data_IF_634979871599
#
_entry.id   IF_634979871599
#
_cell.length_a   1.000
_cell.length_b   1.000
_cell.length_c   1.000
_cell.angle_alpha   90.00
_cell.angle_beta   90.00
_cell.angle_gamma   90.00
#
_symmetry.space_group_name_H-M   'P 1'
#
loop_
_entity.id
_entity.type
_entity.pdbx_description
1 polymer ?
#
# COMPACT_ATOMS: atom_id res chain seq x y z
N UNK A 1 33.45 26.86 47.11
CA UNK A 1 33.22 25.75 46.10
C UNK A 1 31.69 25.45 46.42
N UNK A 2 30.79 26.10 45.39
CA UNK A 2 29.33 25.75 44.62
C UNK A 2 29.13 24.79 44.38
N UNK A 3 28.08 24.29 44.16
CA UNK A 3 26.93 24.01 44.38
C UNK A 3 25.13 22.94 45.00
N UNK A 4 24.60 23.42 44.97
CA UNK A 4 23.13 22.94 44.94
C UNK A 4 23.18 21.22 44.61
N UNK A 5 22.24 20.39 44.68
CA UNK A 5 21.69 19.38 44.32
C UNK A 5 20.70 19.62 44.07
N UNK A 6 19.97 19.19 42.60
CA UNK A 6 18.37 19.63 41.97
C UNK A 6 18.12 18.13 42.27
N UNK A 7 16.48 18.53 42.75
CA UNK A 7 15.86 17.56 42.22
C UNK A 7 14.63 17.90 41.19
N UNK A 8 14.13 17.24 40.50
CA UNK A 8 13.57 15.93 39.93
C UNK A 8 13.95 15.59 38.77
N UNK A 9 13.37 14.21 38.30
CA UNK A 9 13.32 13.82 36.79
C UNK A 9 11.74 13.16 36.67
N UNK A 10 10.78 13.46 36.42
CA UNK A 10 9.62 12.73 35.78
C UNK A 10 10.12 12.78 33.99
N UNK A 11 10.13 11.49 34.26
CA UNK A 11 9.90 10.71 32.81
C UNK A 11 8.50 10.27 32.35
N UNK A 12 8.40 11.40 30.97
CA UNK A 12 6.52 11.27 30.53
C UNK A 12 6.79 10.04 30.19
N UNK A 13 5.21 9.55 30.14
CA UNK A 13 4.33 8.35 29.35
C UNK A 13 4.29 9.55 27.50
N UNK A 14 5.47 9.27 26.53
CA UNK A 14 5.02 9.47 25.20
C UNK A 14 4.09 8.40 24.80
N UNK A 15 2.63 9.03 25.39
CA UNK A 15 1.66 8.42 24.04
C UNK A 15 1.96 8.83 22.89
N UNK A 16 1.99 7.87 21.78
CA UNK A 16 1.73 8.21 20.23
C UNK A 16 0.08 8.44 20.20
N UNK A 17 0.02 9.93 20.10
CA UNK A 17 -1.26 10.56 19.57
C UNK A 17 -1.12 10.57 17.84
N UNK A 18 -1.51 9.66 17.45
CA UNK A 18 -2.25 9.60 15.98
C UNK A 18 -3.16 10.43 15.96
N UNK A 19 -2.58 11.52 15.43
CA UNK A 19 -3.59 12.92 15.33
C UNK A 19 -4.70 12.65 13.65
N UNK A 20 -5.81 12.82 14.28
CA UNK A 20 -7.03 12.43 13.48
C UNK A 20 -6.79 13.38 12.11
N UNK A 21 -6.42 13.21 10.74
CA UNK A 21 -6.40 13.33 9.90
C UNK A 21 -7.36 13.39 9.06
N UNK A 22 -8.60 14.22 9.59
CA UNK A 22 -10.15 14.93 8.75
C UNK A 22 -9.59 15.81 8.04
N UNK A 23 -8.97 16.25 7.25
CA UNK A 23 -8.48 17.41 6.35
C UNK A 23 -8.80 17.36 5.29
N UNK A 24 -10.15 17.40 4.98
CA UNK A 24 -11.02 17.63 3.72
C UNK A 24 -9.41 17.48 2.29
N UNK A 25 -9.99 16.70 1.80
CA UNK A 25 -9.53 15.81 0.06
C UNK A 25 -10.59 16.07 -0.73
N UNK A 26 -11.46 17.14 -1.06
CA UNK A 26 -12.45 17.41 -2.07
C UNK A 26 -11.36 17.52 -3.39
N UNK A 27 -10.95 16.90 -4.23
CA UNK A 27 -10.93 17.68 -5.84
C UNK A 27 -9.63 16.82 -6.51
N UNK A 28 -8.94 16.54 -5.87
CA UNK A 28 -7.15 15.65 -7.09
C UNK A 28 -6.87 14.22 -6.34
N UNK A 29 -7.85 13.81 -6.25
CA UNK A 29 -7.60 11.67 -5.78
C UNK A 29 -7.03 11.41 -7.26
N UNK A 30 -7.67 11.57 -8.25
CA UNK A 30 -7.17 10.84 -9.51
C UNK A 30 -6.05 11.28 -9.91
N UNK A 31 -5.32 11.98 -9.72
CA UNK A 31 -3.72 12.49 -10.65
C UNK A 31 -2.48 12.12 -9.60
N UNK A 32 -2.80 11.56 -8.12
CA UNK A 32 -1.77 11.52 -7.06
C UNK A 32 -0.78 9.67 -7.36
N UNK A 33 -0.01 10.16 -7.44
CA UNK A 33 0.56 8.30 -7.61
C UNK A 33 0.09 7.50 -6.25
N UNK A 34 -0.65 5.87 -6.78
CA UNK A 34 -1.03 5.15 -5.19
C UNK A 34 -0.15 5.02 -4.41
N UNK A 35 1.58 5.07 -4.78
CA UNK A 35 2.49 4.85 -3.97
C UNK A 35 3.31 5.35 -4.29
N UNK A 36 4.13 6.61 -3.05
CA UNK A 36 4.89 7.78 -3.48
C UNK A 36 6.12 7.12 -4.44
N UNK A 37 6.62 6.70 -4.54
CA UNK A 37 7.55 6.09 -5.26
C UNK A 37 7.41 4.99 -6.47
N UNK A 38 6.14 4.91 -6.69
CA UNK A 38 5.88 4.40 -8.03
C UNK A 38 5.94 5.87 -9.08
N UNK A 39 7.12 5.87 -9.93
CA UNK A 39 7.80 6.50 -10.92
C UNK A 39 7.74 6.48 -12.22
N UNK A 40 6.75 4.96 -12.61
CA UNK A 40 6.34 4.47 -13.80
C UNK A 40 5.01 4.57 -14.36
N UNK A 41 4.49 5.48 -15.28
CA UNK A 41 3.12 5.69 -14.71
C UNK A 41 2.33 4.53 -15.77
N UNK A 42 2.77 3.62 -16.35
CA UNK A 42 2.55 2.19 -17.03
C UNK A 42 2.11 1.66 -15.75
N UNK A 43 3.00 1.35 -14.85
CA UNK A 43 2.77 0.91 -13.17
C UNK A 43 2.04 1.26 -12.50
N UNK A 44 1.74 2.76 -12.39
CA UNK A 44 0.47 3.15 -11.64
C UNK A 44 -0.69 2.99 -12.30
N UNK A 45 -0.85 3.20 -13.84
CA UNK A 45 -2.09 2.60 -14.60
C UNK A 45 -2.11 0.99 -14.02
N UNK A 46 -1.36 -0.01 -14.04
CA UNK A 46 -1.93 -1.17 -13.96
C UNK A 46 -1.97 -1.61 -12.47
N UNK A 47 -1.68 -0.34 -11.43
CA UNK A 47 -2.25 -0.79 -9.84
C UNK A 47 -3.40 -0.67 -9.76
N UNK A 48 -3.51 0.69 -10.66
CA UNK A 48 -5.25 1.17 -10.09
C UNK A 48 -6.33 0.26 -10.81
N UNK A 49 -5.87 -0.05 -12.24
CA UNK A 49 -7.01 -1.46 -13.10
C UNK A 49 -7.00 -2.17 -12.07
N UNK A 50 -6.01 -3.06 -11.50
CA UNK A 50 -5.93 -3.98 -10.57
C UNK A 50 -6.63 -3.55 -9.02
N UNK A 51 -6.48 -2.53 -8.65
CA UNK A 51 -7.62 -1.90 -7.54
C UNK A 51 -9.05 -1.78 -8.23
N UNK A 52 -9.14 -1.22 -9.21
CA UNK A 52 -10.77 -1.34 -9.43
C UNK A 52 -11.25 -2.56 -9.64
N UNK A 53 -10.21 -3.82 -10.37
CA UNK A 53 -10.82 -5.30 -10.29
C UNK A 53 -11.18 -5.65 -8.66
N UNK A 54 -10.35 -5.17 -7.69
CA UNK A 54 -10.66 -5.25 -6.36
C UNK A 54 -11.81 -4.95 -5.67
N UNK A 55 -11.98 -3.62 -6.09
CA UNK A 55 -13.22 -3.10 -5.74
C UNK A 55 -14.47 -3.09 -6.29
N UNK A 56 -14.68 -4.11 -7.27
CA UNK A 56 -15.85 -4.93 -7.61
C UNK A 56 -16.06 -6.41 -7.32
N UNK A 57 -15.18 -7.02 -6.51
CA UNK A 57 -15.06 -8.70 -6.02
C UNK A 57 -15.44 -8.48 -4.67
N UNK A 58 -16.89 -8.96 -4.68
CA UNK A 58 -17.83 -9.39 -3.66
C UNK A 58 -17.23 -10.17 -2.50
N UNK A 59 -16.39 -11.55 -2.70
CA UNK A 59 -15.51 -12.43 -2.32
C UNK A 59 -14.75 -12.09 -0.82
N UNK A 60 -14.31 -10.58 -1.25
CA UNK A 60 -13.55 -10.36 0.23
C UNK A 60 -13.91 -8.72 0.44
N UNK A 61 -14.95 -8.68 1.32
CA UNK A 61 -15.97 -6.96 1.56
C UNK A 61 -14.79 -6.40 2.10
N UNK A 62 -13.80 -6.44 2.95
CA UNK A 62 -12.91 -5.89 3.43
C UNK A 62 -12.03 -4.99 2.41
N UNK A 63 -11.10 -6.45 1.74
CA UNK A 63 -10.15 -6.05 0.61
C UNK A 63 -11.13 -4.93 -0.34
N UNK A 64 -12.07 -5.15 -1.07
CA UNK A 64 -12.98 -4.26 -1.65
C UNK A 64 -13.51 -2.96 -1.21
N UNK A 65 -13.64 -3.02 0.32
CA UNK A 65 -13.72 -1.80 0.69
C UNK A 65 -12.51 -0.87 1.05
N UNK A 66 -11.47 -1.65 1.41
CA UNK A 66 -9.98 -0.64 1.05
C UNK A 66 -9.85 -0.37 -0.01
N UNK A 67 -10.18 -0.97 -0.97
CA UNK A 67 -9.15 -0.55 -2.44
C UNK A 67 -10.12 0.40 -3.44
N UNK A 68 -11.72 0.38 -2.67
CA UNK A 68 -12.52 1.86 -2.71
C UNK A 68 -12.05 2.88 -2.36
N UNK A 69 -11.85 2.83 -0.79
CA UNK A 69 -10.88 3.71 0.10
C UNK A 69 -9.55 4.56 -0.44
N UNK A 70 -9.04 3.43 -1.26
CA UNK A 70 -7.79 3.55 -2.06
C UNK A 70 -7.79 4.79 -3.20
N UNK A 71 -8.76 3.93 -3.94
CA UNK A 71 -9.16 5.13 -5.66
C UNK A 71 -9.79 6.16 -5.32
N UNK A 72 -10.91 6.48 -4.05
CA UNK A 72 -11.44 7.27 -3.83
C UNK A 72 -10.35 8.44 -3.68
N UNK A 73 -9.18 7.80 -2.96
CA UNK A 73 -7.86 9.01 -2.68
C UNK A 73 -8.49 9.00 -0.68
N UNK A 74 -9.46 8.43 -0.31
CA UNK A 74 -9.70 8.65 1.36
C UNK A 74 -8.16 8.37 2.19
N UNK A 75 -7.76 6.87 1.54
CA UNK A 75 -6.29 6.84 2.18
C UNK A 75 -4.73 6.19 0.81
N UNK A 76 -3.67 6.43 1.32
CA UNK A 76 -3.27 5.71 0.15
C UNK A 76 -3.01 3.85 0.50
N UNK A 77 -2.22 3.32 -0.24
CA UNK A 77 -1.78 2.35 0.25
C UNK A 77 -0.80 1.84 1.47
N UNK A 78 -0.10 2.89 1.39
CA UNK A 78 1.00 2.76 2.51
C UNK A 78 0.09 2.98 4.00
N UNK A 79 -1.02 3.94 4.11
CA UNK A 79 -1.82 3.96 4.83
C UNK A 79 -2.76 2.54 5.07
N UNK A 80 -3.18 2.42 3.98
CA UNK A 80 -4.17 0.80 4.17
C UNK A 80 -3.34 -0.32 4.85
N UNK A 81 -1.78 -0.24 4.47
CA UNK A 81 -1.02 -1.40 4.77
C UNK A 81 -0.72 -1.24 6.70
N UNK A 82 -0.43 0.20 6.88
CA UNK A 82 -0.30 0.28 8.04
C UNK A 82 -1.84 0.40 9.30
N UNK A 83 -2.53 -0.02 8.83
CA UNK A 83 -4.10 0.67 9.30
C UNK A 83 -4.11 -0.71 10.40
N UNK A 84 -4.98 -0.70 11.03
CA UNK A 84 -5.00 -1.70 11.81
C UNK A 84 -6.53 -1.86 11.74
N UNK A 85 -7.46 -1.82 10.71
CA UNK A 85 -8.42 -2.32 10.27
C UNK A 85 -8.01 -2.79 9.12
N UNK A 86 -7.22 -2.67 7.85
CA UNK A 86 -6.28 -3.27 7.10
C UNK A 86 -5.40 -4.60 6.98
N UNK A 87 -4.46 -3.70 8.06
CA UNK A 87 -3.40 -4.14 7.97
C UNK A 87 -3.07 -6.10 8.65
N UNK A 88 -4.79 -6.61 9.09
CA UNK A 88 -4.14 -7.96 9.07
C UNK A 88 -4.62 -8.77 7.82
N UNK A 89 -5.62 -8.37 6.88
CA UNK A 89 -6.10 -8.74 5.59
C UNK A 89 -4.29 -8.42 4.91
N UNK A 90 -3.95 -7.19 4.53
CA UNK A 90 -2.95 -7.41 4.36
C UNK A 90 -1.81 -8.06 4.54
N UNK A 91 -1.28 -8.58 6.15
CA UNK A 91 -0.30 -9.60 6.43
C UNK A 91 -0.72 -11.15 5.92
N UNK A 92 -2.07 -11.22 6.16
CA UNK A 92 -2.63 -12.64 5.47
C UNK A 92 -2.35 -12.51 4.16
N UNK A 93 -2.38 -11.49 3.23
CA UNK A 93 -2.56 -11.93 1.81
C UNK A 93 -0.95 -11.86 1.65
N UNK A 94 -0.14 -11.14 2.17
CA UNK A 94 1.07 -11.46 2.26
C UNK A 94 1.99 -12.59 2.07
N UNK A 95 1.45 -13.19 3.84
CA UNK A 95 1.67 -14.37 3.89
C UNK A 95 1.36 -15.50 3.10
N UNK A 96 0.00 -15.40 2.85
CA UNK A 96 -0.47 -16.24 1.60
C UNK A 96 0.29 -16.30 -0.15
N UNK A 97 0.89 -15.22 -0.30
CA UNK A 97 1.85 -15.32 -1.71
C UNK A 97 3.21 -15.32 -1.21
N UNK A 98 3.55 -15.12 0.35
CA UNK A 98 5.17 -15.43 0.22
C UNK A 98 5.26 -17.10 0.06
N UNK A 99 4.37 -17.50 0.56
CA UNK A 99 4.32 -18.91 0.97
C UNK A 99 3.98 -19.51 -0.69
N UNK A 100 2.92 -19.35 -1.67
CA UNK A 100 2.77 -19.57 -2.58
C UNK A 100 3.77 -19.46 -3.47
N UNK A 101 4.79 -18.16 -3.50
CA UNK A 101 6.15 -18.05 -4.21
C UNK A 101 7.37 -18.81 -4.00
N UNK A 102 7.16 -19.12 -2.46
CA UNK A 102 8.37 -19.93 -1.76
C UNK A 102 7.49 -21.60 -2.45
N UNK A 103 6.57 -21.75 -2.60
CA UNK A 103 6.10 -23.42 -2.99
C UNK A 103 6.61 -23.27 -4.81
N UNK A 104 7.02 -22.41 -6.01
CA UNK A 104 7.39 -22.40 -7.04
C UNK A 104 9.16 -23.25 -6.64
N UNK A 105 8.78 -23.45 -8.18
CA UNK A 105 10.55 -24.16 -8.62
C UNK A 105 10.70 -23.03 -9.02
N UNK A 106 12.18 -23.07 -9.22
CA UNK A 106 12.87 -21.98 -9.87
C UNK A 106 12.46 -21.55 -11.38
N UNK A 107 12.36 -23.05 -11.85
CA UNK A 107 11.82 -22.70 -13.52
C UNK A 107 10.15 -22.42 -13.97
N UNK A 108 9.54 -22.24 -12.45
CA UNK A 108 8.28 -21.77 -12.65
C UNK A 108 8.71 -19.78 -12.61
N UNK A 109 9.42 -19.75 -11.30
CA UNK A 109 9.95 -18.34 -10.84
C UNK A 109 10.26 -17.69 -12.07
N UNK A 110 11.36 -18.83 -12.71
CA UNK A 110 11.94 -17.80 -14.11
C UNK A 110 10.76 -17.53 -14.91
N UNK A 111 9.84 -18.51 -15.49
CA UNK A 111 8.95 -18.68 -16.38
C UNK A 111 8.21 -17.65 -15.64
N UNK A 112 7.61 -17.06 -14.57
CA UNK A 112 6.74 -15.90 -14.58
C UNK A 112 7.55 -14.59 -14.18
N UNK A 113 9.02 -14.10 -14.37
CA UNK A 113 9.89 -13.20 -14.32
C UNK A 113 9.75 -13.02 -15.93
N UNK A 114 9.93 -14.05 -16.90
CA UNK A 114 9.65 -13.67 -18.41
C UNK A 114 8.33 -13.43 -18.60
N UNK A 115 7.21 -13.82 -18.39
CA UNK A 115 5.73 -13.58 -18.67
C UNK A 115 5.23 -12.01 -18.35
N UNK A 116 5.91 -11.52 -16.78
CA UNK A 116 6.25 -10.23 -16.05
C UNK A 116 6.51 -9.55 -17.31
N UNK A 117 8.06 -9.90 -17.20
CA UNK A 117 8.51 -8.90 -18.00
C UNK A 117 7.93 -8.54 -19.49
N UNK A 118 7.39 -9.53 -20.41
CA UNK A 118 6.58 -9.02 -21.41
C UNK A 118 5.53 -8.41 -21.18
N UNK A 119 4.62 -8.61 -20.21
CA UNK A 119 3.32 -8.08 -19.75
C UNK A 119 3.77 -6.74 -19.90
N UNK A 120 4.86 -6.18 -18.59
CA UNK A 120 5.16 -5.00 -18.70
C UNK A 120 5.56 -4.20 -19.88
N UNK A 121 6.22 -4.81 -20.63
CA UNK A 121 6.60 -4.20 -22.26
C UNK A 121 5.41 -4.16 -23.07
N UNK A 122 4.68 -4.88 -23.22
CA UNK A 122 2.88 -4.74 -23.98
C UNK A 122 2.85 -3.46 -23.73
N UNK A 123 2.49 -3.39 -22.15
CA UNK A 123 1.67 -2.16 -21.34
C UNK A 123 2.28 -1.31 -21.68
N UNK A 124 3.75 -0.87 -21.96
CA UNK A 124 4.19 0.31 -22.19
C UNK A 124 4.06 0.40 -23.99
N UNK A 125 3.72 -0.41 -24.79
CA UNK A 125 3.87 -0.34 -25.81
C UNK A 125 2.61 0.29 -26.59
N UNK A 126 1.55 -0.25 -25.45
CA UNK A 126 -0.32 -0.05 -25.88
C UNK A 126 -0.28 1.61 -25.19
N UNK A 127 1.01 2.63 -24.76
CA UNK A 127 0.65 3.81 -23.93
C UNK A 127 1.39 4.67 -24.91
N UNK A 128 2.16 4.10 -25.52
CA UNK A 128 3.07 4.70 -26.72
C UNK A 128 2.20 5.01 -28.21
N UNK A 129 0.79 3.71 -28.57
CA UNK A 129 0.03 3.90 -29.69
C UNK A 129 -0.87 5.25 -29.59
#
# INVERSE_FOLDING_TARGET
MQPERIRPVAEGTRGIVIADARRRIGGYAMDRPLLPNLRDPVADRLLRESLAEQARDDRDPLARDMARDVLDGNITLYQAAASSVYGEVFAQRADEHTNWWHGLSEAERERLRVEGREAMAAAREEEQR
#
